data_IF_378816182366
#
_entry.id   IF_378816182366
#
_cell.length_a   1.000
_cell.length_b   1.000
_cell.length_c   1.000
_cell.angle_alpha   90.00
_cell.angle_beta   90.00
_cell.angle_gamma   90.00
#
_symmetry.space_group_name_H-M   'P 1'
#
loop_
_entity.id
_entity.type
_entity.pdbx_description
1 polymer ?
#
# COMPACT_ATOMS: atom_id res chain seq x y z
N UNK A 1 0.99 83.63 17.90
CA UNK A 1 1.96 83.95 16.67
C UNK A 1 2.35 82.07 16.99
N UNK A 2 2.01 80.80 16.24
CA UNK A 2 2.47 79.66 16.31
C UNK A 2 3.14 79.16 17.65
N UNK A 3 2.35 77.96 17.59
CA UNK A 3 2.27 76.42 18.15
C UNK A 3 3.52 75.48 17.18
N UNK A 4 4.56 75.65 18.23
CA UNK A 4 4.96 73.54 17.87
C UNK A 4 4.96 72.72 18.79
N UNK A 5 4.09 71.67 18.64
CA UNK A 5 4.41 70.28 19.36
C UNK A 5 4.98 69.31 18.52
N UNK A 6 6.18 68.61 19.45
CA UNK A 6 7.50 67.92 18.60
C UNK A 6 6.17 66.33 18.88
N UNK A 7 5.82 65.64 17.97
CA UNK A 7 5.27 64.71 17.60
C UNK A 7 6.52 63.87 17.44
N UNK A 8 6.39 62.81 18.81
CA UNK A 8 7.34 61.44 18.52
C UNK A 8 7.21 60.35 18.08
N UNK A 9 7.04 60.32 16.58
CA UNK A 9 7.29 59.04 15.83
C UNK A 9 8.05 57.97 16.50
N UNK A 10 7.39 56.34 17.04
CA UNK A 10 7.82 55.57 17.13
C UNK A 10 7.06 54.47 16.05
N UNK A 11 8.40 54.46 15.30
CA UNK A 11 8.25 53.72 14.03
C UNK A 11 8.19 51.95 14.53
N UNK A 12 7.33 51.28 15.03
CA UNK A 12 7.52 49.96 15.23
C UNK A 12 7.56 49.11 14.21
N UNK A 13 8.80 48.39 14.10
CA UNK A 13 9.43 47.66 13.33
C UNK A 13 8.65 46.16 13.38
N UNK A 14 7.42 45.99 12.47
CA UNK A 14 6.65 44.55 12.61
C UNK A 14 7.93 43.68 12.41
N UNK A 15 8.37 42.86 12.44
CA UNK A 15 8.97 41.92 12.14
C UNK A 15 8.34 40.58 11.92
N UNK A 16 7.91 40.75 10.49
CA UNK A 16 6.73 39.31 10.07
C UNK A 16 7.85 38.30 9.96
N UNK A 17 7.60 37.34 11.13
CA UNK A 17 7.99 36.01 11.30
C UNK A 17 7.61 35.17 10.11
N UNK A 18 8.10 35.15 8.86
CA UNK A 18 7.63 34.02 7.77
C UNK A 18 8.22 33.06 8.26
N UNK A 19 6.62 32.16 8.98
CA UNK A 19 6.58 30.71 9.11
C UNK A 19 7.49 30.04 7.73
N UNK A 20 8.72 29.69 8.29
CA UNK A 20 9.40 28.66 6.87
C UNK A 20 8.41 27.93 7.01
N UNK A 21 7.75 26.90 6.20
CA UNK A 21 7.17 25.87 5.89
C UNK A 21 8.64 24.44 5.85
N UNK A 22 8.17 23.52 6.81
CA UNK A 22 9.28 22.79 6.68
C UNK A 22 9.43 22.05 5.70
N UNK A 23 10.31 21.65 4.94
CA UNK A 23 10.30 21.03 3.99
C UNK A 23 9.23 19.65 3.57
N UNK A 24 8.88 19.45 2.47
CA UNK A 24 7.62 18.56 2.54
C UNK A 24 8.53 17.22 2.82
N UNK A 25 8.00 15.83 3.58
CA UNK A 25 8.74 14.83 3.87
C UNK A 25 8.93 14.27 2.20
N UNK A 26 10.20 13.44 2.10
CA UNK A 26 10.54 12.66 1.11
C UNK A 26 9.38 11.78 1.07
N UNK A 27 8.94 11.77 -0.09
CA UNK A 27 7.60 10.91 -1.00
C UNK A 27 8.08 9.24 -0.65
N UNK A 28 9.09 9.08 -1.15
CA UNK A 28 9.73 7.76 -1.29
C UNK A 28 10.53 7.44 -0.32
N UNK A 29 9.92 5.82 0.25
CA UNK A 29 10.43 5.13 1.00
C UNK A 29 11.17 3.84 0.30
N UNK A 30 12.40 4.09 0.71
CA UNK A 30 13.49 3.08 0.26
C UNK A 30 13.34 1.78 0.62
N UNK A 31 13.37 0.52 0.61
CA UNK A 31 13.82 -0.47 1.38
C UNK A 31 15.22 -0.54 2.13
N UNK A 32 14.83 -0.92 3.18
CA UNK A 32 16.07 -0.59 4.75
C UNK A 32 16.76 0.52 5.01
N UNK A 33 16.02 1.87 4.25
CA UNK A 33 16.59 3.45 4.33
C UNK A 33 16.68 3.31 6.21
N UNK A 34 16.01 2.79 7.08
CA UNK A 34 16.31 2.92 8.39
C UNK A 34 15.09 4.22 8.94
N UNK A 35 14.69 5.03 8.55
CA UNK A 35 14.04 5.84 8.88
C UNK A 35 13.40 6.11 9.88
N UNK A 36 12.97 6.63 10.61
CA UNK A 36 11.93 6.87 11.78
C UNK A 36 10.83 6.89 11.20
N UNK A 37 9.94 5.93 11.44
CA UNK A 37 8.45 6.15 11.05
C UNK A 37 7.44 7.13 12.06
N UNK A 38 7.16 8.11 11.73
CA UNK A 38 6.76 9.06 12.72
C UNK A 38 5.29 8.50 13.34
N UNK A 39 4.96 9.18 14.42
CA UNK A 39 3.28 8.94 14.65
C UNK A 39 2.62 9.48 13.88
N UNK A 40 2.68 10.50 13.29
CA UNK A 40 2.24 11.78 12.08
C UNK A 40 2.63 11.99 10.97
N UNK A 41 2.27 11.75 10.18
CA UNK A 41 2.73 12.29 8.87
C UNK A 41 2.48 12.80 7.66
N UNK A 42 2.38 14.10 7.34
CA UNK A 42 1.39 14.83 6.51
C UNK A 42 1.86 14.60 4.97
N UNK A 43 1.32 14.35 3.90
CA UNK A 43 1.56 14.88 2.51
C UNK A 43 0.84 15.70 1.88
N UNK A 44 0.97 16.69 1.04
CA UNK A 44 0.38 17.55 0.49
C UNK A 44 -0.05 16.78 -0.76
N UNK A 45 -1.30 17.04 -1.39
CA UNK A 45 -1.52 16.12 -2.52
C UNK A 45 -2.50 17.05 -3.37
N UNK A 46 -3.34 17.44 -4.69
CA UNK A 46 -4.22 17.84 -4.93
C UNK A 46 -5.51 17.94 -4.46
N UNK A 47 -5.90 17.05 -3.59
CA UNK A 47 -7.10 17.13 -2.95
C UNK A 47 -6.77 17.72 -1.39
N UNK A 48 -5.44 18.41 -0.87
CA UNK A 48 -5.77 18.69 0.05
C UNK A 48 -4.53 17.94 0.68
N UNK A 49 -4.53 17.70 2.03
CA UNK A 49 -3.18 16.71 2.52
C UNK A 49 -4.05 15.55 3.12
N UNK A 50 -3.08 14.34 3.05
CA UNK A 50 -3.42 13.07 2.99
C UNK A 50 -2.19 13.03 4.45
N UNK A 51 -2.93 12.48 5.27
CA UNK A 51 -2.14 12.20 6.93
C UNK A 51 -2.34 10.75 7.36
N UNK A 52 -1.25 9.95 7.57
CA UNK A 52 -0.98 8.73 7.88
C UNK A 52 -0.71 9.40 9.29
N UNK A 53 -1.57 8.10 10.45
CA UNK A 53 -1.45 8.12 11.87
C UNK A 53 -0.88 6.80 11.82
N UNK A 54 -0.34 6.80 12.95
CA UNK A 54 0.21 5.53 13.83
C UNK A 54 -0.09 5.23 15.36
N UNK A 55 -0.85 4.31 15.39
CA UNK A 55 -1.24 4.31 16.63
C UNK A 55 0.06 3.51 17.55
N UNK A 56 0.24 3.70 18.53
CA UNK A 56 1.26 3.92 19.70
C UNK A 56 2.35 4.67 19.18
N UNK A 57 2.91 5.86 18.52
CA UNK A 57 3.76 6.46 18.45
C UNK A 57 4.86 5.87 17.35
N UNK A 58 5.95 6.64 17.19
CA UNK A 58 6.86 6.12 16.66
C UNK A 58 7.39 5.26 16.42
N UNK A 59 7.88 4.67 15.12
CA UNK A 59 8.01 2.78 15.21
C UNK A 59 9.53 3.14 14.10
N UNK A 60 10.90 2.50 14.97
CA UNK A 60 11.88 1.99 14.33
C UNK A 60 11.73 1.30 13.08
N UNK A 61 12.02 1.85 12.21
CA UNK A 61 12.05 1.06 10.73
C UNK A 61 13.15 0.17 10.87
N UNK A 62 14.29 0.13 11.20
CA UNK A 62 15.92 -0.41 10.63
C UNK A 62 15.17 -1.81 11.42
N UNK A 63 15.65 -2.63 10.56
CA UNK A 63 15.90 -4.46 11.40
C UNK A 63 13.83 -4.45 11.08
N UNK A 64 12.87 -4.21 10.67
CA UNK A 64 11.45 -3.93 10.71
C UNK A 64 11.56 -5.04 9.08
N UNK A 65 10.63 -6.04 9.52
CA UNK A 65 10.48 -6.95 8.04
C UNK A 65 9.29 -6.07 6.97
N UNK A 66 8.52 -5.66 7.19
CA UNK A 66 8.01 -4.80 6.44
C UNK A 66 8.75 -3.59 5.52
N UNK A 67 9.77 -2.84 6.35
CA UNK A 67 10.64 -2.11 5.76
C UNK A 67 11.83 -2.59 5.03
N UNK A 68 12.56 -3.64 5.80
CA UNK A 68 13.54 -4.42 5.03
C UNK A 68 13.52 -5.60 4.14
N UNK A 69 14.89 -5.14 3.19
CA UNK A 69 14.51 -5.75 1.91
C UNK A 69 14.77 -7.43 2.41
N UNK A 70 13.89 -8.14 2.86
CA UNK A 70 14.11 -9.88 3.43
C UNK A 70 14.81 -10.66 2.30
N UNK A 71 14.12 -10.27 1.21
CA UNK A 71 14.10 -11.42 -0.22
C UNK A 71 15.06 -11.08 -1.20
N UNK A 72 15.14 -11.61 -1.57
CA UNK A 72 16.41 -11.39 -2.89
C UNK A 72 16.22 -10.38 -4.14
N UNK A 73 15.33 -10.06 -4.21
CA UNK A 73 14.74 -8.84 -5.20
C UNK A 73 14.61 -7.49 -5.09
N UNK A 74 15.25 -7.53 -3.59
CA UNK A 74 15.74 -6.09 -2.99
C UNK A 74 14.18 -5.15 -2.46
N UNK A 75 13.39 -5.88 -2.68
CA UNK A 75 12.36 -5.15 -2.53
C UNK A 75 11.92 -5.28 -0.77
N UNK A 76 11.91 -4.63 -0.46
CA UNK A 76 10.44 -4.33 0.73
C UNK A 76 8.87 -4.62 0.68
N UNK A 77 7.99 -4.61 1.66
CA UNK A 77 6.77 -4.30 1.57
C UNK A 77 6.33 -2.93 1.40
N UNK A 78 7.17 -1.71 1.59
CA UNK A 78 7.01 -0.57 1.88
C UNK A 78 7.45 -0.09 0.34
N UNK A 79 8.28 -1.09 -0.85
CA UNK A 79 8.28 -0.89 -2.17
C UNK A 79 6.83 -0.24 -2.67
N UNK A 80 6.12 -1.37 -2.45
CA UNK A 80 4.67 -1.31 -2.75
C UNK A 80 3.51 -0.74 -1.88
N UNK A 81 3.79 -0.27 -0.89
CA UNK A 81 3.05 0.18 0.22
C UNK A 81 3.75 1.57 1.09
N UNK A 82 3.88 2.61 -0.36
CA UNK A 82 4.02 3.75 0.02
C UNK A 82 3.60 4.73 0.74
N UNK A 83 4.00 5.51 2.05
CA UNK A 83 2.90 6.48 2.83
C UNK A 83 2.52 7.45 2.03
N UNK A 84 2.84 8.02 1.23
CA UNK A 84 3.19 9.08 0.33
C UNK A 84 1.60 8.99 -0.41
N UNK A 85 1.25 7.25 -0.54
CA UNK A 85 -0.14 6.63 -1.45
C UNK A 85 -0.55 6.19 -0.57
N UNK A 86 -1.16 6.34 0.67
CA UNK A 86 -1.52 6.12 1.80
C UNK A 86 -1.30 4.81 1.88
N UNK A 87 -0.30 4.29 2.40
CA UNK A 87 0.08 2.88 1.71
C UNK A 87 -0.20 2.28 0.81
N UNK A 88 -0.43 2.33 -0.21
CA UNK A 88 -0.40 2.00 -1.12
C UNK A 88 0.76 2.45 -2.24
N UNK A 89 0.77 2.49 -3.51
CA UNK A 89 1.59 2.79 -5.27
C UNK A 89 0.69 3.29 -5.86
N UNK A 90 0.73 4.74 -6.02
CA UNK A 90 0.44 5.33 -7.24
C UNK A 90 1.13 5.44 -8.88
N UNK A 91 0.42 5.33 -9.68
CA UNK A 91 1.38 5.64 -10.85
C UNK A 91 2.17 6.27 -11.20
N UNK A 92 1.91 7.48 -10.35
CA UNK A 92 2.10 8.95 -10.33
C UNK A 92 4.02 8.47 -9.52
N UNK A 93 3.86 8.01 -8.77
CA UNK A 93 5.18 7.37 -7.69
C UNK A 93 5.76 6.41 -8.46
N UNK A 94 5.23 5.83 -9.18
CA UNK A 94 6.00 4.87 -10.01
C UNK A 94 6.46 5.80 -11.14
N UNK A 95 6.44 6.54 -11.57
CA UNK A 95 6.43 7.20 -12.83
C UNK A 95 7.98 7.99 -11.81
N UNK A 96 7.66 8.91 -10.81
CA UNK A 96 8.67 9.48 -9.97
C UNK A 96 9.75 8.74 -10.05
N UNK A 97 9.87 7.91 -9.83
CA UNK A 97 10.85 6.34 -9.63
C UNK A 97 11.84 6.28 -10.88
N UNK A 98 10.63 5.95 -11.41
CA UNK A 98 11.23 5.53 -13.01
C UNK A 98 12.36 6.62 -13.15
N UNK A 99 12.22 7.65 -13.17
CA UNK A 99 12.35 9.00 -13.25
C UNK A 99 13.63 9.51 -12.92
N UNK A 100 13.87 9.11 -11.43
CA UNK A 100 14.90 9.02 -10.39
C UNK A 100 16.05 8.13 -10.73
N UNK A 101 15.40 6.92 -11.45
CA UNK A 101 16.75 5.55 -11.12
C UNK A 101 16.99 4.83 -12.40
N UNK A 102 16.51 5.76 -13.83
CA UNK A 102 16.37 4.98 -14.88
C UNK A 102 15.91 3.59 -15.16
N UNK A 103 14.90 3.49 -14.31
CA UNK A 103 14.21 1.56 -14.25
C UNK A 103 15.27 1.06 -13.15
N UNK A 104 16.01 1.69 -12.73
CA UNK A 104 16.93 0.27 -12.02
C UNK A 104 16.38 0.35 -10.60
N UNK A 105 15.53 0.75 -10.11
CA UNK A 105 14.83 0.60 -8.89
C UNK A 105 14.20 -0.74 -9.01
N UNK A 106 14.39 -1.99 -7.34
CA UNK A 106 13.57 -2.93 -7.54
C UNK A 106 11.91 -3.24 -7.85
N UNK A 107 11.71 -2.13 -7.88
CA UNK A 107 9.92 -1.46 -8.12
C UNK A 107 10.09 -2.34 -9.62
N UNK A 108 11.08 -2.18 -10.40
CA UNK A 108 10.50 -2.50 -11.79
C UNK A 108 11.29 -3.56 -12.42
N UNK A 109 11.33 -4.75 -11.49
CA UNK A 109 11.82 -6.24 -11.71
C UNK A 109 11.05 -6.66 -12.68
N UNK A 110 11.81 -7.44 -13.43
CA UNK A 110 11.03 -8.26 -14.37
C UNK A 110 9.99 -9.44 -14.19
N UNK A 111 10.00 -9.50 -12.80
CA UNK A 111 9.29 -11.19 -12.19
C UNK A 111 7.84 -10.36 -11.57
N UNK A 112 7.76 -8.93 -11.57
CA UNK A 112 6.13 -8.12 -11.34
C UNK A 112 5.95 -7.36 -11.85
N UNK A 113 7.35 -6.32 -12.04
CA UNK A 113 7.11 -4.74 -11.90
C UNK A 113 7.34 -4.39 -13.70
N UNK A 114 7.27 -5.30 -14.11
CA UNK A 114 7.20 -5.44 -15.73
C UNK A 114 5.63 -5.78 -16.22
N UNK A 115 5.83 -5.03 -17.16
CA UNK A 115 4.08 -5.51 -18.35
C UNK A 115 4.16 -7.24 -18.28
N UNK A 116 5.26 -7.67 -19.09
CA UNK A 116 5.69 -9.15 -19.19
C UNK A 116 7.28 -9.47 -18.83
N UNK A 117 7.75 -10.36 -18.44
CA UNK A 117 9.32 -10.56 -18.25
C UNK A 117 10.21 -10.97 -19.48
N UNK A 118 9.12 -11.30 -20.89
CA UNK A 118 9.59 -11.44 -21.89
C UNK A 118 10.23 -9.88 -23.14
N UNK A 119 9.81 -9.06 -21.86
CA UNK A 119 9.74 -7.78 -22.80
C UNK A 119 11.53 -7.36 -22.56
N UNK A 120 11.77 -6.19 -23.31
CA UNK A 120 13.18 -5.55 -23.12
C UNK A 120 12.79 -4.87 -21.61
N UNK A 121 13.74 -5.07 -20.71
CA UNK A 121 13.36 -4.49 -19.52
C UNK A 121 14.18 -3.49 -19.24
N UNK A 122 14.73 -2.63 -19.73
CA UNK A 122 15.54 -1.74 -19.81
C UNK A 122 14.37 -0.55 -20.37
N UNK A 123 13.12 -1.02 -20.95
CA UNK A 123 12.83 0.22 -22.29
C UNK A 123 11.50 0.36 -21.33
N UNK A 124 10.83 1.52 -21.09
CA UNK A 124 9.59 2.34 -20.28
C UNK A 124 8.44 2.08 -20.70
N UNK A 125 8.53 1.30 -22.22
CA UNK A 125 7.57 0.88 -22.81
C UNK A 125 7.17 -0.08 -21.93
N UNK A 126 8.14 -0.90 -21.80
CA UNK A 126 7.41 -2.44 -21.26
C UNK A 126 7.06 -2.25 -19.93
N UNK A 127 6.44 -1.16 -19.05
CA UNK A 127 6.69 -1.03 -17.46
C UNK A 127 5.04 0.16 -17.79
N UNK A 128 4.50 0.09 -18.94
CA UNK A 128 3.04 0.76 -18.89
C UNK A 128 2.02 0.31 -18.11
N UNK A 129 2.06 -0.27 -17.91
CA UNK A 129 1.09 -0.92 -17.09
C UNK A 129 1.56 -0.59 -15.63
N UNK A 130 2.13 -0.35 -15.11
CA UNK A 130 3.05 -0.02 -13.60
C UNK A 130 2.72 1.47 -13.50
N UNK A 131 3.57 1.84 -14.83
CA UNK A 131 3.88 3.42 -14.90
C UNK A 131 2.47 4.17 -15.21
N UNK A 132 1.75 3.86 -16.42
CA UNK A 132 0.20 4.50 -16.17
C UNK A 132 -0.81 4.29 -15.55
N UNK A 133 -0.73 2.95 -14.91
CA UNK A 133 -1.83 2.68 -14.21
C UNK A 133 -1.62 2.10 -12.56
N UNK A 134 -0.84 2.21 -12.00
CA UNK A 134 -0.14 1.53 -11.05
C UNK A 134 -0.56 -0.42 -10.58
N UNK A 135 -0.25 -0.84 -12.12
CA UNK A 135 -0.77 -2.13 -11.89
C UNK A 135 0.98 -2.90 -12.17
N UNK A 136 0.33 -3.51 -10.61
CA UNK A 136 1.74 -4.92 -10.96
C UNK A 136 0.85 -6.32 -11.48
N UNK A 137 1.76 -6.89 -12.23
CA UNK A 137 1.61 -8.13 -12.73
C UNK A 137 1.80 -9.27 -11.65
N UNK A 138 0.45 -9.64 -11.71
CA UNK A 138 0.77 -11.38 -10.62
C UNK A 138 0.03 -12.12 -11.50
N UNK A 139 0.93 -13.23 -11.58
CA UNK A 139 0.88 -14.69 -12.37
C UNK A 139 0.62 -15.38 -11.66
N UNK A 140 -0.83 -16.45 -11.70
CA UNK A 140 -1.52 -17.48 -11.27
C UNK A 140 -1.09 -18.45 -11.97
N UNK A 141 -1.35 -19.57 -11.32
CA UNK A 141 -1.22 -21.07 -11.65
C UNK A 141 -2.97 -21.29 -12.39
N UNK A 142 -2.67 -21.80 -13.58
CA UNK A 142 -4.12 -22.08 -14.51
C UNK A 142 -4.03 -23.21 -15.02
N UNK A 143 -5.24 -24.56 -14.44
CA UNK A 143 -5.85 -23.90 -13.48
C UNK A 143 -5.28 -23.97 -11.99
N UNK A 144 -6.23 -23.34 -11.17
CA UNK A 144 -6.04 -23.63 -9.90
C UNK A 144 -5.47 -24.61 -9.13
N UNK A 145 -4.93 -24.59 -8.26
CA UNK A 145 -5.33 -25.37 -7.21
C UNK A 145 -5.38 -25.68 -5.71
N UNK A 146 -5.74 -26.56 -5.46
CA UNK A 146 -6.67 -26.67 -4.13
C UNK A 146 -5.17 -26.51 -3.00
N UNK A 147 -5.79 -26.12 -1.83
CA UNK A 147 -4.29 -26.47 -0.71
C UNK A 147 -3.60 -27.48 -0.51
N UNK A 148 -4.37 -29.01 -1.13
CA UNK A 148 -3.74 -30.30 -0.64
C UNK A 148 -2.75 -30.71 -2.44
N UNK A 149 -2.57 -29.76 -3.10
CA UNK A 149 -1.86 -30.39 -4.34
C UNK A 149 -3.18 -30.30 -5.50
N UNK A 150 -4.43 -30.66 -5.75
CA UNK A 150 -5.44 -31.39 -6.27
C UNK A 150 -5.50 -30.27 -7.57
N UNK A 151 -5.20 -30.25 -8.50
CA UNK A 151 -5.71 -29.26 -9.57
C UNK A 151 -7.07 -29.57 -9.82
N UNK A 152 -7.84 -28.09 -9.37
CA UNK A 152 -9.38 -27.51 -9.42
C UNK A 152 -9.54 -27.99 -11.49
N UNK A 153 -10.36 -28.90 -11.54
CA UNK A 153 -11.04 -28.79 -13.12
C UNK A 153 -12.25 -27.22 -12.90
N UNK A 154 -11.61 -27.01 -14.04
CA UNK A 154 -12.55 -25.67 -14.17
C UNK A 154 -14.01 -25.96 -15.13
N UNK A 155 -15.19 -25.48 -14.89
CA UNK A 155 -16.48 -25.58 -15.71
C UNK A 155 -16.71 -24.15 -16.93
N UNK A 156 -15.44 -23.67 -17.32
CA UNK A 156 -15.57 -22.50 -18.19
C UNK A 156 -13.91 -22.96 -18.63
N UNK A 157 -13.57 -22.37 -19.95
CA UNK A 157 -12.72 -22.00 -20.59
C UNK A 157 -11.70 -21.14 -20.38
N UNK A 158 -10.73 -20.80 -20.88
CA UNK A 158 -9.84 -19.32 -21.02
C UNK A 158 -9.79 -19.10 -22.64
N UNK A 159 -10.07 -18.20 -23.18
CA UNK A 159 -9.28 -18.06 -24.61
C UNK A 159 -8.80 -16.72 -24.79
N UNK A 160 -7.71 -16.47 -25.39
CA UNK A 160 -7.09 -15.16 -25.58
C UNK A 160 -7.31 -14.09 -26.54
N UNK A 161 -8.13 -13.43 -26.34
CA UNK A 161 -8.63 -12.76 -27.92
C UNK A 161 -7.50 -11.69 -28.07
N UNK A 162 -7.11 -10.70 -26.94
CA UNK A 162 -6.16 -9.73 -27.30
C UNK A 162 -5.33 -9.84 -25.97
N UNK A 163 -3.71 -9.72 -25.82
CA UNK A 163 -2.73 -9.26 -25.36
C UNK A 163 -1.75 -9.01 -25.57
N UNK A 164 -1.55 -7.45 -25.75
CA UNK A 164 -0.43 -6.47 -26.45
C UNK A 164 0.99 -6.47 -25.52
N UNK A 165 0.85 -7.57 -24.60
CA UNK A 165 1.76 -7.33 -23.77
C UNK A 165 2.50 -8.64 -23.71
N UNK A 166 1.72 -9.71 -23.98
CA UNK A 166 2.02 -11.25 -24.54
C UNK A 166 2.35 -12.19 -22.97
N UNK A 167 1.83 -11.43 -22.04
CA UNK A 167 2.04 -12.56 -20.63
C UNK A 167 1.02 -13.37 -20.38
N UNK A 168 -0.03 -13.22 -21.30
CA UNK A 168 -1.09 -14.41 -21.51
C UNK A 168 -0.87 -15.16 -22.98
N UNK A 169 -0.43 -14.69 -24.20
CA UNK A 169 0.01 -15.08 -25.38
C UNK A 169 1.27 -15.97 -25.67
N UNK A 170 2.31 -15.22 -25.31
CA UNK A 170 3.69 -15.84 -25.44
C UNK A 170 4.12 -16.92 -25.28
N UNK A 171 4.96 -17.64 -25.92
CA UNK A 171 5.11 -19.44 -25.43
C UNK A 171 5.85 -19.29 -24.05
N UNK A 172 5.62 -20.16 -22.88
CA UNK A 172 5.16 -20.32 -22.06
C UNK A 172 4.70 -19.46 -21.31
N UNK A 173 4.09 -19.19 -21.72
CA UNK A 173 2.71 -17.94 -20.92
C UNK A 173 1.51 -18.23 -21.36
N UNK A 174 0.40 -17.79 -20.67
CA UNK A 174 -1.26 -17.82 -20.57
C UNK A 174 -1.53 -19.30 -20.27
N UNK A 175 -3.17 -19.30 -20.74
CA UNK A 175 -3.80 -20.86 -20.34
C UNK A 175 -3.21 -21.93 -21.14
N UNK A 176 -2.80 -22.26 -21.86
CA UNK A 176 -2.42 -23.44 -22.75
C UNK A 176 -0.82 -23.57 -21.95
N UNK A 177 -0.12 -22.53 -21.45
CA UNK A 177 1.46 -22.80 -20.89
C UNK A 177 0.86 -23.75 -19.06
N UNK A 178 0.02 -23.25 -18.57
CA UNK A 178 -0.72 -23.51 -17.43
C UNK A 178 -0.86 -22.55 -16.44
N UNK A 179 -0.70 -21.22 -16.89
CA UNK A 179 -0.50 -19.56 -15.93
C UNK A 179 -1.53 -18.57 -16.53
N UNK A 180 -1.81 -17.84 -15.90
CA UNK A 180 -2.42 -16.35 -16.35
C UNK A 180 -1.51 -15.46 -15.48
N UNK A 181 -1.77 -14.47 -16.57
CA UNK A 181 -1.06 -13.45 -15.64
C UNK A 181 -2.17 -12.20 -15.98
N UNK A 182 -2.44 -12.04 -14.84
CA UNK A 182 -3.49 -10.69 -13.91
C UNK A 182 -2.90 -9.62 -13.54
N UNK A 183 -3.61 -8.29 -13.59
CA UNK A 183 -2.54 -6.95 -13.26
C UNK A 183 -3.58 -6.20 -12.40
N UNK A 184 -2.98 -5.75 -11.29
CA UNK A 184 -3.43 -5.41 -9.86
C UNK A 184 -2.70 -4.29 -9.51
N UNK A 185 -3.53 -3.31 -8.79
CA UNK A 185 -2.75 -2.35 -7.59
C UNK A 185 -2.67 -2.85 -6.63
N UNK A 186 -1.51 -2.66 -6.24
CA UNK A 186 -1.43 -2.82 -4.27
C UNK A 186 -2.62 -2.02 -3.65
N UNK A 187 -3.06 -2.92 -3.17
CA UNK A 187 -4.31 -1.69 -2.33
C UNK A 187 -3.33 -1.38 -0.54
N UNK A 188 -4.20 -0.33 -0.27
CA UNK A 188 -3.60 0.47 0.85
C UNK A 188 -3.87 -0.81 2.01
N UNK A 189 -2.78 -0.91 2.86
CA UNK A 189 -2.41 -1.82 3.43
C UNK A 189 -2.44 -1.27 5.24
N UNK A 190 -2.99 0.17 4.96
CA UNK A 190 -3.21 0.70 6.33
C UNK A 190 -5.30 0.71 6.60
N UNK A 191 -5.83 1.22 7.69
CA UNK A 191 -6.76 1.30 8.55
C UNK A 191 -7.22 -0.24 8.12
N UNK A 192 -6.37 -1.31 8.31
CA UNK A 192 -6.90 -2.86 8.26
C UNK A 192 -7.61 -3.02 9.31
N UNK A 193 -7.75 -2.56 10.52
CA UNK A 193 -8.39 -2.44 11.61
C UNK A 193 -10.06 -2.89 11.31
N UNK A 194 -10.63 -1.92 10.48
CA UNK A 194 -11.91 -1.90 9.65
C UNK A 194 -11.88 -2.79 8.71
N UNK A 195 -11.31 -3.67 7.99
CA UNK A 195 -11.03 -4.39 6.77
C UNK A 195 -11.46 -6.01 7.42
N UNK A 196 -11.31 -6.20 8.85
CA UNK A 196 -10.89 -7.80 9.25
C UNK A 196 -11.98 -7.15 10.71
N UNK A 197 -12.68 -6.28 10.42
CA UNK A 197 -13.63 -6.50 11.71
C UNK A 197 -15.37 -7.42 10.93
N UNK A 198 -15.29 -7.79 11.87
CA UNK A 198 -16.67 -9.23 11.74
C UNK A 198 -17.55 -8.58 12.42
N UNK A 199 -18.58 -7.97 11.81
CA UNK A 199 -19.92 -7.71 12.28
C UNK A 199 -21.18 -9.08 12.18
N UNK A 200 -20.75 -9.86 11.93
CA UNK A 200 -21.80 -10.52 11.96
C UNK A 200 -21.08 -11.87 12.67
N UNK A 201 -21.88 -13.07 12.97
CA UNK A 201 -20.80 -14.30 13.07
C UNK A 201 -21.61 -15.40 11.91
N UNK A 202 -22.34 -14.85 11.03
CA UNK A 202 -22.24 -15.34 9.61
C UNK A 202 -22.36 -14.67 8.23
N UNK A 203 -22.16 -15.03 7.39
CA UNK A 203 -22.19 -13.79 5.82
C UNK A 203 -23.54 -13.25 5.61
N UNK A 204 -24.26 -12.52 5.66
CA UNK A 204 -25.66 -11.77 5.69
C UNK A 204 -26.17 -12.34 4.24
N UNK A 205 -25.18 -12.15 2.97
CA UNK A 205 -25.53 -12.37 1.90
C UNK A 205 -25.87 -13.76 1.30
N UNK A 206 -24.86 -14.91 2.06
CA UNK A 206 -25.24 -16.06 1.68
C UNK A 206 -26.02 -16.81 2.77
N UNK A 207 -25.88 -16.82 4.02
CA UNK A 207 -26.70 -16.89 4.89
C UNK A 207 -25.96 -18.41 5.77
N UNK A 208 -24.50 -18.46 5.48
CA UNK A 208 -23.92 -19.34 5.72
C UNK A 208 -23.33 -18.53 7.10
N UNK A 209 -22.34 -19.62 8.05
CA UNK A 209 -21.55 -19.20 8.89
C UNK A 209 -20.18 -19.07 7.97
N UNK A 210 -19.32 -18.07 8.99
CA UNK A 210 -18.26 -17.48 8.18
C UNK A 210 -17.48 -18.23 8.36
N UNK A 211 -16.29 -18.58 7.48
CA UNK A 211 -15.13 -19.42 7.97
C UNK A 211 -14.17 -19.01 8.95
N UNK A 212 -13.56 -20.23 9.75
CA UNK A 212 -12.90 -19.80 10.48
C UNK A 212 -11.38 -19.48 10.22
N UNK A 213 -10.80 -18.98 10.62
CA UNK A 213 -8.96 -18.72 10.37
C UNK A 213 -8.44 -20.33 10.72
N UNK A 214 -7.79 -21.15 9.97
CA UNK A 214 -7.14 -22.54 11.12
C UNK A 214 -6.56 -22.15 11.79
N UNK A 215 -6.15 -21.29 12.19
CA UNK A 215 -4.89 -20.91 13.21
C UNK A 215 -5.39 -20.62 14.30
N UNK A 216 -6.10 -19.49 14.22
CA UNK A 216 -6.50 -18.70 15.33
C UNK A 216 -8.28 -19.15 16.26
N UNK A 217 -9.32 -20.00 14.78
CA UNK A 217 -10.25 -20.53 15.13
C UNK A 217 -11.34 -19.20 14.85
N UNK A 218 -10.55 -17.55 14.86
CA UNK A 218 -12.12 -16.96 14.94
C UNK A 218 -12.21 -16.75 13.69
N UNK A 219 -13.65 -15.84 13.74
CA UNK A 219 -14.27 -15.72 12.21
C UNK A 219 -13.42 -14.92 11.32
N UNK A 220 -13.08 -15.29 9.53
CA UNK A 220 -12.84 -14.74 8.54
C UNK A 220 -13.72 -13.34 8.42
N UNK A 221 -13.18 -11.99 8.32
CA UNK A 221 -13.94 -10.91 7.59
C UNK A 221 -13.98 -11.18 6.21
N UNK A 222 -13.50 -11.96 5.44
CA UNK A 222 -13.89 -12.25 3.95
C UNK A 222 -13.55 -11.06 2.92
N UNK A 223 -12.91 -10.02 3.56
CA UNK A 223 -12.57 -8.80 2.81
C UNK A 223 -10.97 -8.40 2.34
N UNK A 224 -10.21 -9.86 2.62
CA UNK A 224 -8.96 -9.31 2.23
C UNK A 224 -8.72 -9.95 0.67
N UNK A 225 -8.60 -8.80 0.18
CA UNK A 225 -7.88 -9.22 -1.65
C UNK A 225 -8.94 -9.14 -2.36
N UNK A 226 -9.00 -8.36 -3.52
CA UNK A 226 -10.01 -8.02 -4.51
C UNK A 226 -10.68 -9.62 -5.06
N UNK A 227 -10.06 -10.59 -4.90
CA UNK A 227 -10.64 -12.31 -5.33
C UNK A 227 -10.79 -13.01 -3.83
N UNK A 228 -10.90 -12.36 -2.53
CA UNK A 228 -11.17 -13.00 -1.56
C UNK A 228 -9.95 -14.34 -1.13
N UNK A 229 -8.96 -14.64 -1.88
CA UNK A 229 -8.13 -15.79 -1.82
C UNK A 229 -7.56 -15.92 -0.51
N UNK A 230 -7.03 -15.11 -0.25
CA UNK A 230 -6.41 -15.01 1.30
C UNK A 230 -7.21 -14.87 2.51
N UNK A 231 -7.35 -15.39 3.36
CA UNK A 231 -8.64 -15.68 4.52
C UNK A 231 -8.73 -14.42 5.75
N UNK A 232 -6.83 -14.41 6.18
CA UNK A 232 -5.96 -13.66 7.01
C UNK A 232 -5.13 -13.01 6.04
N UNK A 233 -4.79 -11.83 7.24
CA UNK A 233 -3.45 -11.08 6.95
C UNK A 233 -1.95 -12.29 6.97
N UNK A 234 -2.07 -13.14 7.76
CA UNK A 234 -1.06 -13.82 7.53
C UNK A 234 -0.76 -15.16 6.09
N UNK A 235 -1.83 -14.92 5.46
CA UNK A 235 -2.10 -15.86 4.65
C UNK A 235 -1.33 -14.58 3.49
N UNK A 236 -1.67 -13.48 3.36
CA UNK A 236 -2.26 -12.17 2.35
C UNK A 236 -0.54 -11.88 2.58
N UNK A 237 0.11 -11.65 3.65
CA UNK A 237 1.50 -11.37 3.91
C UNK A 237 2.53 -12.24 3.30
N UNK A 238 2.07 -13.59 3.41
CA UNK A 238 2.83 -14.84 2.78
C UNK A 238 2.97 -14.93 1.59
N UNK A 239 2.10 -14.88 0.91
CA UNK A 239 2.16 -14.94 -0.45
C UNK A 239 1.98 -13.57 -1.32
N UNK A 240 2.39 -12.39 -0.48
CA UNK A 240 3.05 -11.38 -0.63
C UNK A 240 4.29 -11.50 -0.47
N UNK A 241 4.77 -11.58 0.32
CA UNK A 241 6.51 -12.01 0.81
C UNK A 241 7.20 -12.59 -0.69
N UNK A 242 6.23 -14.21 -0.55
CA UNK A 242 6.60 -15.23 -2.00
C UNK A 242 6.76 -14.39 -3.08
N UNK A 243 5.55 -13.81 -3.33
CA UNK A 243 5.36 -13.27 -4.87
C UNK A 243 6.25 -12.37 -5.19
N UNK A 244 6.24 -10.89 -4.53
CA UNK A 244 6.35 -9.83 -5.03
C UNK A 244 8.12 -9.68 -4.09
N UNK A 245 8.46 -10.56 -3.28
CA UNK A 245 9.95 -10.15 -2.68
C UNK A 245 11.03 -11.30 -3.10
N UNK A 246 10.34 -12.22 -3.82
CA UNK A 246 11.13 -13.61 -4.04
C UNK A 246 11.36 -14.32 -2.83
N UNK A 247 10.65 -14.20 -1.84
CA UNK A 247 11.33 -14.86 -0.55
C UNK A 247 11.33 -16.03 -0.51
N UNK A 248 11.90 -16.87 -0.69
CA UNK A 248 12.60 -18.29 -1.09
C UNK A 248 11.81 -19.39 0.47
N UNK A 249 11.72 -18.28 1.49
CA UNK A 249 11.49 -18.79 2.82
C UNK A 249 10.13 -18.40 3.39
N UNK A 250 9.57 -19.05 4.61
CA UNK A 250 8.38 -18.60 5.18
C UNK A 250 8.94 -16.99 5.80
N UNK A 251 7.80 -16.02 6.17
CA UNK A 251 8.03 -15.79 7.30
C UNK A 251 8.31 -16.41 8.38
N UNK A 252 9.24 -15.47 9.17
CA UNK A 252 9.26 -16.14 11.31
C UNK A 252 7.93 -15.69 11.89
N UNK A 253 7.26 -16.69 12.98
CA UNK A 253 6.60 -15.67 13.70
C UNK A 253 6.29 -14.53 14.16
N UNK A 254 7.72 -14.38 14.49
CA UNK A 254 7.90 -12.72 14.93
C UNK A 254 8.01 -11.60 13.58
N UNK A 255 8.18 -12.03 12.55
CA UNK A 255 7.84 -11.04 11.21
C UNK A 255 6.86 -10.75 10.87
N UNK A 256 5.96 -12.04 10.98
CA UNK A 256 4.66 -12.61 10.98
C UNK A 256 3.56 -11.28 12.06
N UNK A 257 4.32 -11.21 13.56
CA UNK A 257 3.66 -10.90 14.62
C UNK A 257 4.31 -9.10 14.06
N UNK A 258 5.14 -8.75 13.97
CA UNK A 258 5.32 -7.06 13.53
C UNK A 258 4.57 -6.45 12.29
N UNK A 259 4.91 -7.25 11.20
CA UNK A 259 4.49 -6.69 10.03
C UNK A 259 2.71 -6.83 10.65
N UNK A 260 1.92 -7.57 11.18
CA UNK A 260 0.82 -7.47 11.60
C UNK A 260 0.50 -6.58 12.42
N UNK A 261 1.16 -6.41 13.27
CA UNK A 261 1.15 -4.82 14.65
C UNK A 261 1.26 -4.11 13.90
N UNK A 262 2.37 -3.51 12.86
CA UNK A 262 2.13 -2.75 11.84
C UNK A 262 1.34 -2.35 10.89
N UNK A 263 0.45 -3.07 10.37
CA UNK A 263 -0.74 -3.00 9.31
C UNK A 263 -1.93 -2.27 10.71
N UNK A 264 -1.99 -3.03 11.44
CA UNK A 264 -3.36 -2.58 12.28
C UNK A 264 -2.85 -1.59 12.92
N UNK A 265 -1.90 -1.14 12.78
CA UNK A 265 -1.46 0.06 13.95
C UNK A 265 -1.51 1.74 13.06
N UNK A 266 -1.25 1.21 11.46
CA UNK A 266 -1.37 2.24 10.41
C UNK A 266 -2.45 2.47 9.86
N UNK A 267 -3.18 4.21 10.21
CA UNK A 267 -3.82 4.42 9.66
C UNK A 267 -3.80 5.89 8.82
N UNK A 268 -5.18 5.99 7.44
CA UNK A 268 -4.87 6.78 6.35
C UNK A 268 -5.82 7.93 5.92
N UNK A 269 -6.04 8.81 5.98
CA UNK A 269 -6.98 9.23 5.42
C UNK A 269 -6.86 11.04 4.86
N UNK A 270 -7.43 11.52 4.06
CA UNK A 270 -7.24 13.03 3.76
C UNK A 270 -7.80 13.90 5.23
N UNK A 271 -6.53 14.45 5.63
CA UNK A 271 -6.92 15.29 6.86
C UNK A 271 -7.85 16.80 6.58
N UNK A 272 -7.36 17.07 5.87
CA UNK A 272 -7.90 18.30 5.04
C UNK A 272 -8.17 18.44 3.25
N UNK A 273 -9.35 18.87 3.05
CA UNK A 273 -9.36 19.03 1.49
C UNK A 273 -10.00 19.97 1.09
N UNK A 274 -10.32 20.76 -0.26
CA UNK A 274 -11.15 21.76 -0.54
C UNK A 274 -12.45 21.99 0.47
N UNK A 275 -13.05 21.32 1.05
CA UNK A 275 -13.94 21.19 2.06
C UNK A 275 -13.70 21.85 3.74
N UNK A 276 -12.88 21.52 3.21
CA UNK A 276 -11.98 21.90 5.11
C UNK A 276 -11.62 21.02 5.47
N UNK A 277 -10.81 21.01 7.01
CA UNK A 277 -10.68 19.82 7.62
C UNK A 277 -11.68 18.71 7.92
N UNK A 278 -10.87 17.19 7.68
CA UNK A 278 -11.52 16.30 8.24
C UNK A 278 -12.09 16.00 9.68
N UNK A 279 -12.00 16.60 10.82
CA UNK A 279 -12.00 16.76 11.90
C UNK A 279 -13.12 18.32 12.33
N UNK A 280 -13.49 18.95 11.25
CA UNK A 280 -13.97 19.89 11.92
C UNK A 280 -15.57 19.84 12.09
N UNK A 281 -16.06 20.84 12.46
CA UNK A 281 -17.62 20.80 12.72
C UNK A 281 -17.87 19.42 13.50
N UNK A 282 -17.34 18.73 14.22
CA UNK A 282 -17.69 17.54 15.03
C UNK A 282 -17.50 16.16 14.34
N UNK A 283 -16.88 16.18 13.03
CA UNK A 283 -16.69 15.06 11.87
C UNK A 283 -15.54 14.33 12.81
N UNK A 284 -15.53 12.87 12.42
CA UNK A 284 -14.65 11.89 12.95
C UNK A 284 -13.76 11.28 11.78
N UNK A 285 -13.88 12.19 10.73
CA UNK A 285 -13.29 11.47 8.91
C UNK A 285 -11.62 11.44 9.30
N UNK A 286 -11.05 12.17 10.12
CA UNK A 286 -9.44 12.49 9.96
C UNK A 286 -8.87 10.95 10.68
N UNK A 287 -7.40 10.87 10.22
CA UNK A 287 -6.99 9.23 10.47
C UNK A 287 -6.43 9.42 12.41
N UNK A 288 -6.58 10.48 12.65
CA UNK A 288 -6.17 10.32 14.45
C UNK A 288 -8.01 9.51 14.93
N UNK A 289 -9.00 10.13 14.49
CA UNK A 289 -10.13 9.65 15.09
C UNK A 289 -10.44 8.02 14.55
N UNK A 290 -9.91 7.66 13.44
CA UNK A 290 -9.43 6.53 12.93
C UNK A 290 -8.63 5.43 13.86
N UNK A 291 -7.93 6.39 13.94
CA UNK A 291 -6.58 5.46 15.11
C UNK A 291 -7.12 5.11 16.47
N UNK A 292 -7.91 6.08 17.44
CA UNK A 292 -8.32 5.74 18.54
C UNK A 292 -9.23 4.97 18.64
N UNK A 293 -9.40 3.87 19.97
CA UNK A 293 -10.47 2.89 19.90
C UNK A 293 -11.60 3.75 20.09
N UNK A 294 -12.87 3.40 19.19
CA UNK A 294 -14.17 3.60 19.89
C UNK A 294 -14.71 3.60 20.99
N UNK A 295 -14.78 4.55 21.93
CA UNK A 295 -14.98 4.55 23.14
C UNK A 295 -16.95 3.65 23.26
N UNK A 296 -16.72 2.19 23.68
CA UNK A 296 -17.92 1.76 23.46
C UNK A 296 -19.04 2.30 24.02
N UNK A 297 -20.47 2.03 22.61
CA UNK A 297 -21.40 2.98 22.47
C UNK A 297 -22.48 2.11 22.67
#
# INVERSE_FOLDING_TARGET
>A
MLRYGVLALSAGIAAAAALASDPAPERWWSPGDGRVFPATLDYPNDNGVLRIELAGGALETRGHPFFEPIGPSGRACVTCHQPADSMSLSAQTAQERWDATGGTDPLFAAHDGSNCPILPQDAKASHSLLLERGLIRIQRKWPVTEWNGRTVKPDFTIEVVRDPNGCNSAPGYGPEAGNISVYRRPRPVSNMKYLLAVGFPFDPKQGVALPLDPDTGEPMSGNIMADNRAGSLRLQMEDAAQTHLAFLKRLSPDERARIRAFELSVFTAQQSGKGGAGNADGAMGDPRSCATPSRER
#
